data_IF_909701854386
#
_entry.id   IF_909701854386
#
_cell.length_a   1.000
_cell.length_b   1.000
_cell.length_c   1.000
_cell.angle_alpha   90.00
_cell.angle_beta   90.00
_cell.angle_gamma   90.00
#
_symmetry.space_group_name_H-M   'P 1'
#
loop_
_entity.id
_entity.type
_entity.pdbx_description
1 polymer ?
#
# COMPACT_ATOMS: atom_id res chain seq x y z
N UNK A 1 -10.45 -4.83 -18.88
CA UNK A 1 -10.03 -3.19 -20.07
C UNK A 1 -11.12 -3.39 -20.99
N UNK A 2 -12.13 -3.82 -21.61
CA UNK A 2 -12.81 -3.56 -22.72
C UNK A 2 -13.98 -2.51 -22.18
N UNK A 3 -14.24 -2.60 -20.70
CA UNK A 3 -15.60 -1.71 -20.17
C UNK A 3 -15.36 -0.53 -19.77
N UNK A 4 -13.34 -0.46 -19.74
CA UNK A 4 -13.22 0.70 -19.72
C UNK A 4 -12.89 1.57 -21.27
N UNK A 5 -12.35 0.89 -22.15
CA UNK A 5 -12.32 1.38 -23.58
C UNK A 5 -13.64 2.05 -24.03
N UNK A 6 -15.07 1.31 -23.47
CA UNK A 6 -16.39 1.60 -24.43
C UNK A 6 -16.86 3.10 -23.59
N UNK A 7 -15.85 3.86 -22.71
CA UNK A 7 -16.31 5.13 -22.06
C UNK A 7 -17.37 5.44 -21.29
N UNK A 8 -18.11 3.86 -20.80
CA UNK A 8 -19.01 3.87 -20.22
C UNK A 8 -18.55 4.06 -18.55
N UNK A 9 -18.32 5.15 -17.96
CA UNK A 9 -18.21 5.14 -16.43
C UNK A 9 -19.24 4.10 -15.56
N UNK A 10 -20.09 4.35 -15.53
CA UNK A 10 -21.26 3.67 -15.16
C UNK A 10 -21.18 1.68 -15.40
N UNK A 11 -20.69 1.78 -16.84
CA UNK A 11 -20.14 0.20 -16.41
C UNK A 11 -19.07 -0.47 -16.03
N UNK A 12 -18.53 0.40 -15.34
CA UNK A 12 -17.34 0.44 -13.83
C UNK A 12 -17.75 -0.46 -12.90
N UNK A 13 -18.81 0.55 -12.48
CA UNK A 13 -19.06 0.96 -11.49
C UNK A 13 -20.32 -0.44 -11.14
N UNK A 14 -21.27 -0.40 -12.12
CA UNK A 14 -22.18 -1.60 -12.06
C UNK A 14 -21.48 -2.92 -12.09
N UNK A 15 -20.28 -3.19 -12.70
CA UNK A 15 -19.99 -4.43 -13.33
C UNK A 15 -19.07 -4.50 -11.76
N UNK A 16 -18.31 -3.43 -10.71
CA UNK A 16 -17.67 -3.95 -9.56
C UNK A 16 -18.77 -4.26 -8.25
N UNK A 17 -20.02 -3.50 -8.76
CA UNK A 17 -21.08 -3.81 -7.68
C UNK A 17 -22.35 -5.14 -7.77
N UNK A 18 -21.56 -5.30 -9.15
CA UNK A 18 -22.44 -6.79 -9.37
C UNK A 18 -21.40 -8.04 -8.44
N UNK A 19 -20.35 -7.61 -9.06
CA UNK A 19 -19.31 -8.37 -8.62
C UNK A 19 -19.29 -8.71 -7.27
N UNK A 20 -19.18 -7.27 -6.37
CA UNK A 20 -18.55 -7.97 -5.23
C UNK A 20 -20.19 -8.03 -4.05
N UNK A 21 -21.36 -7.65 -4.89
CA UNK A 21 -22.70 -7.72 -4.29
C UNK A 21 -23.13 -6.55 -2.91
N UNK A 22 -22.32 -5.57 -3.26
CA UNK A 22 -22.52 -4.27 -2.52
C UNK A 22 -22.59 -2.92 -3.33
N UNK A 23 -23.35 -2.19 -2.94
CA UNK A 23 -23.66 -1.08 -3.46
C UNK A 23 -22.68 0.26 -3.48
N UNK A 24 -22.55 0.32 -4.61
CA UNK A 24 -20.78 1.91 -4.60
C UNK A 24 -21.36 3.31 -4.52
N UNK A 25 -20.84 3.71 -3.52
CA UNK A 25 -21.63 5.03 -2.96
C UNK A 25 -20.91 5.97 -3.72
N UNK A 26 -19.80 6.25 -3.64
CA UNK A 26 -18.77 7.00 -4.21
C UNK A 26 -17.90 6.40 -5.14
N UNK A 27 -17.12 7.33 -6.52
CA UNK A 27 -16.60 7.07 -7.08
C UNK A 27 -15.67 8.05 -7.24
N UNK A 28 -13.99 7.86 -7.52
CA UNK A 28 -13.18 9.04 -7.52
C UNK A 28 -12.21 8.44 -8.87
N UNK A 29 -12.36 9.50 -9.53
CA UNK A 29 -10.89 8.82 -10.92
C UNK A 29 -10.23 10.05 -11.24
N UNK A 30 -9.31 9.58 -11.98
CA UNK A 30 -8.22 10.47 -11.86
C UNK A 30 -7.34 10.37 -13.33
N UNK A 31 -7.06 11.37 -14.17
CA UNK A 31 -6.06 11.05 -14.86
C UNK A 31 -4.90 11.20 -14.64
N UNK A 32 -3.69 10.40 -15.42
CA UNK A 32 -1.99 10.53 -15.69
C UNK A 32 -1.49 11.99 -14.81
N UNK A 33 -2.24 12.73 -15.69
CA UNK A 33 -1.93 14.46 -15.59
C UNK A 33 -2.38 15.01 -14.57
N UNK A 34 -3.44 14.85 -13.76
CA UNK A 34 -4.18 15.31 -12.30
C UNK A 34 -3.44 14.52 -11.38
N UNK A 35 -3.16 13.07 -11.46
CA UNK A 35 -2.64 12.35 -10.37
C UNK A 35 -1.20 12.99 -10.05
N UNK A 36 -0.02 13.16 -11.39
CA UNK A 36 1.30 13.93 -11.27
C UNK A 36 0.87 15.27 -10.59
N UNK A 37 -0.42 16.19 -10.87
CA UNK A 37 -0.43 17.33 -10.25
C UNK A 37 -0.49 17.33 -8.63
N UNK A 38 -1.88 16.65 -8.19
CA UNK A 38 -2.14 16.17 -7.01
C UNK A 38 -0.77 15.33 -6.00
N UNK A 39 0.05 14.85 -6.82
CA UNK A 39 1.76 14.40 -6.00
C UNK A 39 2.64 15.62 -5.96
N UNK A 40 2.40 16.34 -6.95
CA UNK A 40 3.39 17.73 -6.84
C UNK A 40 2.99 19.07 -6.28
N UNK A 41 1.47 19.26 -5.95
CA UNK A 41 0.66 19.82 -5.02
C UNK A 41 1.40 19.30 -3.60
N UNK A 42 1.47 18.00 -3.14
CA UNK A 42 1.75 17.64 -1.86
C UNK A 42 3.45 17.83 -1.33
N UNK A 43 4.31 18.22 -2.28
CA UNK A 43 5.72 18.20 -2.56
C UNK A 43 6.03 16.58 -2.87
N UNK A 44 5.34 15.88 -3.35
CA UNK A 44 6.08 14.38 -2.98
C UNK A 44 5.26 13.39 -2.59
N UNK A 45 6.19 12.28 -2.83
CA UNK A 45 5.61 11.01 -2.08
C UNK A 45 6.80 10.14 -1.70
N UNK A 46 6.99 9.89 -0.55
CA UNK A 46 7.92 9.33 0.26
C UNK A 46 8.05 7.96 -0.18
N UNK A 47 8.44 7.02 -1.16
CA UNK A 47 8.06 5.78 -1.40
C UNK A 47 8.94 5.12 -1.23
N UNK A 48 9.07 4.17 -0.44
CA UNK A 48 10.15 3.00 -0.05
C UNK A 48 10.34 1.83 -1.11
N UNK A 49 11.27 1.48 -1.60
CA UNK A 49 11.71 0.39 -2.53
C UNK A 49 12.97 -0.77 -2.10
N UNK A 50 12.28 -2.06 -2.46
CA UNK A 50 13.49 -2.74 -2.05
C UNK A 50 13.98 -3.40 -3.42
N UNK A 51 14.79 -4.56 -3.08
CA UNK A 51 15.39 -5.15 -4.47
C UNK A 51 14.76 -5.97 -5.65
N UNK A 52 13.34 -5.93 -5.07
CA UNK A 52 12.21 -6.30 -6.03
C UNK A 52 11.10 -5.21 -6.23
N UNK A 53 11.09 -4.80 -5.41
CA UNK A 53 10.42 -3.16 -6.25
C UNK A 53 10.66 -2.27 -7.10
N UNK A 54 12.00 -1.69 -6.73
CA UNK A 54 12.62 -1.02 -6.90
C UNK A 54 12.53 -1.35 -8.71
N UNK A 55 12.11 -0.36 -9.53
CA UNK A 55 11.86 -0.15 -11.12
C UNK A 55 12.90 1.20 -11.02
N UNK A 56 13.51 1.15 -12.67
CA UNK A 56 14.04 2.00 -12.73
C UNK A 56 13.85 2.22 -14.64
N UNK A 57 13.78 3.64 -15.37
CA UNK A 57 13.53 4.22 -16.60
C UNK A 57 14.67 4.72 -17.04
N UNK A 58 14.09 5.29 -18.58
CA UNK A 58 15.04 6.36 -19.27
C UNK A 58 15.31 7.46 -18.54
N UNK A 59 13.83 7.74 -17.53
CA UNK A 59 14.14 8.92 -16.95
C UNK A 59 14.47 9.04 -15.02
N UNK A 60 14.33 7.77 -14.88
CA UNK A 60 14.50 7.75 -13.50
C UNK A 60 15.14 6.68 -12.91
N UNK A 61 16.47 7.39 -12.48
CA UNK A 61 17.52 5.95 -11.37
C UNK A 61 16.94 5.92 -10.16
N UNK A 62 16.53 4.87 -9.40
CA UNK A 62 16.21 4.91 -8.23
C UNK A 62 17.24 3.73 -7.34
N UNK A 63 17.78 3.88 -6.56
CA UNK A 63 18.18 2.84 -5.35
C UNK A 63 16.98 1.98 -4.65
N UNK A 64 17.62 1.47 -3.89
CA UNK A 64 16.72 0.66 -3.08
C UNK A 64 16.81 1.24 -1.71
N UNK A 65 15.57 1.86 -1.36
CA UNK A 65 15.29 2.67 0.35
C UNK A 65 14.24 3.58 -0.08
N UNK A 66 14.19 4.65 0.69
CA UNK A 66 12.97 5.72 0.76
C UNK A 66 13.36 6.89 0.13
N UNK A 67 12.50 7.34 -1.05
CA UNK A 67 12.91 8.19 -1.79
C UNK A 67 11.51 9.31 -2.13
N UNK A 68 11.53 10.57 -1.68
CA UNK A 68 10.75 11.63 -2.01
C UNK A 68 10.72 11.63 -3.50
N UNK A 69 9.51 10.91 -4.23
CA UNK A 69 9.42 11.24 -6.07
C UNK A 69 8.15 12.39 -6.15
N UNK A 70 8.55 12.44 -6.98
CA UNK A 70 7.76 13.80 -7.64
C UNK A 70 6.32 12.94 -8.36
N UNK A 71 5.76 13.77 -8.50
CA UNK A 71 4.44 13.32 -9.16
C UNK A 71 4.48 12.40 -10.62
N UNK A 72 5.74 12.97 -11.17
CA UNK A 72 5.64 12.71 -12.59
C UNK A 72 6.83 11.18 -11.83
N UNK A 73 7.56 11.41 -11.28
CA UNK A 73 8.61 9.71 -10.45
C UNK A 73 7.86 8.87 -10.14
N UNK A 74 6.31 9.03 -9.39
CA UNK A 74 5.30 8.14 -8.61
C UNK A 74 4.66 7.62 -10.03
N UNK A 75 4.39 8.50 -11.19
CA UNK A 75 3.70 8.22 -11.99
C UNK A 75 4.48 7.27 -12.76
N UNK A 76 6.03 6.81 -12.92
CA UNK A 76 6.34 6.55 -14.16
C UNK A 76 6.84 5.16 -13.01
N UNK A 77 7.10 5.14 -11.80
CA UNK A 77 7.30 4.15 -10.77
C UNK A 77 5.96 3.25 -10.82
N UNK A 78 4.83 3.50 -10.96
CA UNK A 78 3.70 2.73 -10.86
C UNK A 78 2.89 2.54 -12.26
N UNK A 79 3.50 2.84 -13.39
CA UNK A 79 3.02 2.59 -14.42
C UNK A 79 3.96 1.62 -15.16
N UNK A 80 4.91 1.70 -15.02
CA UNK A 80 6.39 0.34 -15.36
C UNK A 80 5.35 -0.71 -15.19
N UNK A 81 5.80 -1.42 -16.38
CA UNK A 81 5.91 -3.29 -16.67
C UNK A 81 7.22 -3.47 -17.53
N UNK A 82 7.73 -4.42 -17.31
CA UNK A 82 8.72 -4.94 -18.38
C UNK A 82 8.59 -5.35 -19.57
N UNK A 83 7.44 -6.36 -19.37
CA UNK A 83 7.16 -7.77 -19.99
C UNK A 83 5.65 -7.33 -20.58
N UNK A 84 4.56 -7.12 -19.76
CA UNK A 84 3.43 -6.90 -19.99
C UNK A 84 2.92 -8.19 -19.95
N UNK A 85 3.03 -8.60 -19.25
CA UNK A 85 2.63 -10.10 -19.01
C UNK A 85 1.58 -9.97 -17.40
N UNK A 86 0.65 -11.46 -17.22
CA UNK A 86 -0.03 -11.41 -15.99
C UNK A 86 0.25 -11.31 -14.85
N UNK A 87 1.65 -11.59 -14.22
CA UNK A 87 2.61 -11.64 -13.19
C UNK A 87 2.79 -10.10 -12.97
N UNK A 88 3.39 -9.06 -14.09
CA UNK A 88 3.32 -7.96 -14.01
C UNK A 88 2.28 -6.67 -13.62
N UNK A 89 1.25 -7.25 -14.20
CA UNK A 89 0.03 -6.68 -13.75
C UNK A 89 -0.12 -6.77 -12.32
N UNK A 90 -0.16 -7.72 -11.52
CA UNK A 90 -0.40 -7.64 -10.31
C UNK A 90 1.03 -6.91 -9.32
N UNK A 91 2.02 -7.22 -10.06
CA UNK A 91 3.17 -6.19 -9.34
C UNK A 91 2.99 -4.69 -9.34
N UNK A 92 2.30 -4.02 -10.60
CA UNK A 92 1.73 -3.02 -10.75
C UNK A 92 0.62 -2.76 -9.91
N UNK A 93 -0.06 -3.75 -9.54
CA UNK A 93 -1.22 -3.28 -8.86
C UNK A 93 -0.70 -3.54 -7.59
N UNK A 94 0.33 -3.87 -6.94
CA UNK A 94 0.90 -4.01 -6.09
C UNK A 94 1.53 -2.42 -5.62
N UNK A 95 2.41 -2.03 -6.53
CA UNK A 95 2.88 -1.01 -6.43
C UNK A 95 1.59 0.19 -5.95
N UNK A 96 0.52 -0.07 -7.13
CA UNK A 96 0.06 1.66 -7.01
C UNK A 96 -1.03 1.67 -5.68
N UNK A 97 -1.09 0.12 -5.29
CA UNK A 97 -1.63 0.18 -3.73
C UNK A 97 -0.68 0.49 -2.77
N UNK A 98 0.18 0.30 -2.28
CA UNK A 98 1.67 0.87 -2.14
C UNK A 98 1.73 2.21 -1.74
N UNK A 99 1.38 2.96 -2.78
CA UNK A 99 1.76 4.46 -2.88
C UNK A 99 0.38 5.26 -2.77
N UNK A 100 -0.74 4.79 -2.77
CA UNK A 100 -1.90 4.85 -2.19
C UNK A 100 -1.81 5.41 -0.83
N UNK A 101 -1.38 3.76 0.04
CA UNK A 101 -1.40 4.14 1.37
C UNK A 101 0.02 4.96 1.93
N UNK A 102 0.90 5.11 0.99
CA UNK A 102 1.81 6.40 1.07
C UNK A 102 1.15 7.96 0.69
N UNK A 103 0.42 7.93 -0.21
CA UNK A 103 -0.55 8.83 0.04
C UNK A 103 -1.09 9.63 1.35
N UNK A 104 -1.84 8.33 1.52
CA UNK A 104 -2.60 8.65 2.94
C UNK A 104 -1.95 8.91 4.23
N UNK A 105 0.06 8.30 4.11
CA UNK A 105 -0.02 9.14 4.92
C UNK A 105 1.12 10.50 4.91
N UNK A 106 1.32 10.18 4.15
CA UNK A 106 1.41 12.05 3.19
C UNK A 106 0.60 12.92 3.76
N UNK A 107 -0.46 12.80 3.65
CA UNK A 107 -1.92 13.62 3.83
C UNK A 107 -1.88 13.71 5.33
N UNK A 108 -2.11 12.49 5.90
CA UNK A 108 -1.79 12.46 7.59
C UNK A 108 -0.43 13.32 7.92
N UNK A 109 0.64 13.24 7.74
CA UNK A 109 1.56 13.67 7.78
C UNK A 109 1.62 15.42 7.68
N UNK A 110 1.08 15.88 6.63
CA UNK A 110 1.37 16.86 6.11
C UNK A 110 -0.41 17.91 6.37
N UNK A 111 -1.22 17.61 7.35
CA UNK A 111 -2.10 17.52 7.55
C UNK A 111 -2.60 19.32 7.82
N UNK A 112 -0.93 19.88 8.22
CA UNK A 112 -1.58 21.40 8.38
C UNK A 112 -1.96 22.00 7.26
N UNK A 113 -0.76 21.95 6.02
CA UNK A 113 -0.91 21.94 4.62
C UNK A 113 -2.08 21.71 4.01
N UNK A 114 -3.18 21.13 4.46
CA UNK A 114 -4.29 20.35 3.63
C UNK A 114 -5.89 21.88 3.77
N UNK A 115 -5.22 22.70 3.55
CA UNK A 115 -6.04 24.15 3.43
C UNK A 115 -7.20 23.92 2.63
N UNK A 116 -8.74 24.75 3.31
CA UNK A 116 -9.56 24.08 2.23
C UNK A 116 -9.53 24.49 1.09
N UNK A 117 -9.15 26.14 0.27
CA UNK A 117 -8.67 26.40 -0.49
C UNK A 117 -7.97 25.13 -1.72
N UNK A 118 -6.62 24.36 -0.98
CA UNK A 118 -6.74 23.47 -1.81
C UNK A 118 -6.93 22.61 -1.95
N UNK A 119 -7.72 21.93 -1.23
CA UNK A 119 -8.54 20.79 -0.86
C UNK A 119 -9.84 20.76 -2.18
N UNK A 120 -10.24 21.92 -2.52
CA UNK A 120 -11.45 22.85 -3.38
C UNK A 120 -10.72 22.50 -5.06
N UNK A 121 -9.40 23.13 -4.77
CA UNK A 121 -8.34 22.56 -6.26
C UNK A 121 -7.73 21.49 -6.17
N UNK A 122 -7.89 20.55 -5.71
CA UNK A 122 -8.05 19.30 -5.52
C UNK A 122 -8.81 18.39 -6.17
N UNK A 123 -10.18 18.68 -5.63
CA UNK A 123 -11.38 18.13 -5.83
C UNK A 123 -11.43 18.22 -7.47
N UNK A 124 -11.06 19.53 -7.65
CA UNK A 124 -11.28 20.03 -9.43
C UNK A 124 -9.64 19.48 -10.14
N UNK A 125 -9.13 18.52 -9.70
CA UNK A 125 -7.97 18.05 -10.11
C UNK A 125 -9.02 15.92 -10.24
N UNK A 126 -10.19 16.08 -9.59
CA UNK A 126 -10.74 14.87 -9.72
C UNK A 126 -11.87 14.25 -10.48
N UNK A 127 -12.31 13.19 -11.38
CA UNK A 127 -13.62 13.51 -11.54
C UNK A 127 -14.38 12.87 -10.36
N UNK A 128 -15.57 12.90 -9.65
CA UNK A 128 -16.10 12.01 -8.60
C UNK A 128 -17.69 12.32 -8.79
N UNK A 129 -18.76 11.83 -7.97
CA UNK A 129 -19.98 11.44 -7.76
C UNK A 129 -19.73 12.40 -5.95
N UNK A 130 -18.87 12.95 -5.41
CA UNK A 130 -18.95 13.50 -4.28
C UNK A 130 -18.88 15.09 -4.64
N UNK A 131 -19.87 16.19 -4.06
CA UNK A 131 -19.49 17.00 -3.66
C UNK A 131 -18.07 17.54 -3.56
N UNK A 132 -18.20 19.10 -3.94
CA UNK A 132 -17.09 19.48 -3.25
C UNK A 132 -16.66 19.45 -1.86
N UNK A 133 -17.95 20.05 -1.03
CA UNK A 133 -18.24 20.06 0.33
C UNK A 133 -17.96 18.36 1.48
N UNK A 134 -18.54 17.39 0.47
CA UNK A 134 -17.96 16.38 0.75
C UNK A 134 -17.09 15.33 1.01
N UNK A 135 -16.55 15.59 0.03
CA UNK A 135 -14.90 16.03 -0.42
C UNK A 135 -14.10 16.72 1.05
N UNK A 136 -13.99 17.62 0.55
CA UNK A 136 -13.67 18.46 1.98
C UNK A 136 -13.32 17.44 3.02
N UNK A 137 -15.21 17.35 3.35
CA UNK A 137 -15.10 17.13 4.85
C UNK A 137 -14.30 15.76 5.13
N UNK A 138 -14.39 14.41 3.77
CA UNK A 138 -13.64 13.34 3.91
C UNK A 138 -12.31 13.37 4.06
N UNK A 139 -11.61 14.48 3.56
CA UNK A 139 -10.18 14.55 3.56
C UNK A 139 -10.30 15.31 4.74
N UNK A 140 -10.66 16.21 5.51
CA UNK A 140 -10.34 16.61 6.94
C UNK A 140 -10.97 15.34 7.66
N UNK A 141 -11.43 14.49 7.66
CA UNK A 141 -11.91 13.18 8.42
C UNK A 141 -10.86 12.63 9.15
N UNK A 142 -10.25 11.92 7.17
CA UNK A 142 -9.44 10.90 7.13
C UNK A 142 -7.76 11.59 7.81
N UNK A 143 -7.78 12.79 7.93
CA UNK A 143 -6.67 13.62 8.60
C UNK A 143 -6.85 14.45 9.96
N UNK A 144 -8.24 13.61 10.53
CA UNK A 144 -8.41 14.01 12.06
C UNK A 144 -7.93 13.14 13.41
N UNK A 145 -7.98 11.90 12.82
CA UNK A 145 -7.55 10.81 13.38
C UNK A 145 -6.25 9.75 12.52
N UNK A 146 -5.84 8.59 13.04
CA UNK A 146 -5.27 7.87 12.13
C UNK A 146 -6.31 7.05 11.98
N UNK A 147 -6.39 6.62 10.84
CA UNK A 147 -7.32 5.54 9.85
C UNK A 147 -6.80 4.13 9.95
N UNK A 148 -7.23 2.83 9.89
CA UNK A 148 -6.38 1.68 9.56
C UNK A 148 -7.12 1.18 8.28
N UNK A 149 -6.25 1.02 7.64
CA UNK A 149 -6.62 0.44 5.85
C UNK A 149 -6.42 -1.12 6.35
N UNK A 150 -7.39 -1.48 5.24
CA UNK A 150 -7.12 -3.31 4.85
C UNK A 150 -6.66 -2.92 3.44
N UNK A 151 -6.23 -4.13 2.69
CA UNK A 151 -6.11 -4.30 1.25
C UNK A 151 -6.10 -5.98 1.37
N UNK A 152 -7.33 -5.89 0.01
CA UNK A 152 -7.25 -7.43 -0.63
C UNK A 152 -7.64 -7.77 -1.68
N UNK A 153 -7.37 -8.65 -2.09
CA UNK A 153 -7.88 -8.85 -3.57
C UNK A 153 -8.50 -10.02 -3.62
N UNK A 154 -9.46 -10.02 -4.70
CA UNK A 154 -10.35 -10.91 -5.23
C UNK A 154 -9.78 -12.10 -5.81
N UNK A 155 -10.30 -13.47 -5.51
CA UNK A 155 -9.44 -14.33 -5.94
C UNK A 155 -9.92 -14.43 -7.70
N UNK A 156 -8.42 -14.61 -8.23
CA UNK A 156 -8.78 -14.84 -9.64
C UNK A 156 -7.85 -16.16 -10.32
N UNK A 157 -8.00 -16.44 -11.25
CA UNK A 157 -7.43 -17.80 -11.80
C UNK A 157 -7.06 -17.56 -13.36
N UNK A 158 -5.71 -17.48 -13.95
CA UNK A 158 -5.26 -17.28 -15.12
C UNK A 158 -6.48 -18.29 -16.02
N UNK A 159 -6.79 -17.11 -17.10
CA UNK A 159 -7.46 -18.01 -18.33
C UNK A 159 -6.83 -17.70 -19.49
N UNK A 160 -7.25 -18.40 -20.41
CA UNK A 160 -6.80 -17.96 -21.95
C UNK A 160 -8.05 -17.47 -22.57
N UNK A 161 -7.90 -16.09 -23.26
CA UNK A 161 -9.36 -15.42 -23.95
C UNK A 161 -9.41 -16.69 -25.34
N UNK A 162 -10.45 -17.19 -25.09
CA UNK A 162 -10.50 -18.16 -26.16
C UNK A 162 -10.74 -17.60 -27.70
N UNK A 163 -10.81 -16.22 -28.08
CA UNK A 163 -10.76 -15.54 -29.15
C UNK A 163 -9.18 -15.11 -29.71
N UNK A 164 -8.72 -14.17 -28.40
CA UNK A 164 -7.56 -13.73 -28.79
C UNK A 164 -5.96 -14.58 -28.18
N UNK A 165 -6.57 -15.29 -27.16
CA UNK A 165 -5.59 -16.13 -26.43
C UNK A 165 -4.87 -15.30 -25.63
N UNK A 166 -5.33 -14.41 -25.14
CA UNK A 166 -4.52 -13.53 -23.86
C UNK A 166 -5.02 -13.91 -22.86
N UNK A 167 -4.08 -13.87 -21.71
CA UNK A 167 -4.07 -14.28 -20.66
C UNK A 167 -4.91 -13.04 -19.75
N UNK A 168 -5.79 -13.70 -19.02
CA UNK A 168 -6.45 -12.41 -18.28
C UNK A 168 -6.88 -13.63 -17.15
N UNK A 169 -7.51 -12.98 -15.85
CA UNK A 169 -7.82 -13.38 -14.59
C UNK A 169 -8.93 -13.80 -15.09
N UNK A 170 -9.79 -14.96 -14.76
CA UNK A 170 -10.88 -15.59 -14.65
C UNK A 170 -10.97 -15.38 -13.00
N UNK A 171 -12.54 -14.83 -12.37
CA UNK A 171 -13.09 -14.85 -11.23
C UNK A 171 -14.67 -15.72 -11.33
N UNK A 172 -14.46 -16.48 -10.49
CA UNK A 172 -15.66 -16.79 -9.69
C UNK A 172 -16.15 -15.95 -8.97
N UNK A 173 -17.43 -15.36 -9.42
CA UNK A 173 -18.36 -14.69 -8.94
C UNK A 173 -18.92 -15.07 -7.47
N UNK A 174 -19.11 -16.13 -7.17
CA UNK A 174 -19.44 -16.52 -5.65
C UNK A 174 -18.23 -16.55 -4.79
N UNK A 175 -17.24 -17.05 -5.29
CA UNK A 175 -16.20 -16.93 -4.49
C UNK A 175 -15.31 -15.27 -4.17
N UNK A 176 -15.72 -14.60 -5.31
CA UNK A 176 -15.27 -12.98 -4.98
C UNK A 176 -16.04 -12.46 -4.06
N UNK A 177 -17.56 -12.86 -3.91
CA UNK A 177 -18.70 -12.51 -2.80
C UNK A 177 -18.02 -12.95 -1.56
N UNK A 178 -18.03 -13.82 -1.29
CA UNK A 178 -17.40 -14.44 -0.20
C UNK A 178 -15.92 -14.11 0.37
N UNK A 179 -14.55 -13.97 -0.71
CA UNK A 179 -13.81 -13.55 -0.04
C UNK A 179 -14.14 -12.25 0.22
N UNK A 180 -14.94 -11.05 -0.56
CA UNK A 180 -14.87 -9.74 -0.12
C UNK A 180 -15.89 -9.50 1.20
N UNK A 181 -17.08 -10.60 1.33
CA UNK A 181 -17.92 -10.52 2.79
C UNK A 181 -16.89 -11.32 4.06
N UNK A 182 -15.77 -11.90 3.67
CA UNK A 182 -15.00 -12.24 4.76
C UNK A 182 -13.96 -11.17 4.94
N UNK A 183 -13.79 -10.45 3.96
CA UNK A 183 -12.61 -9.40 4.37
C UNK A 183 -13.50 -8.20 5.26
N UNK A 184 -15.06 -8.02 4.68
CA UNK A 184 -15.48 -6.69 5.50
C UNK A 184 -15.62 -7.26 7.08
N UNK A 185 -16.01 -8.61 7.32
CA UNK A 185 -16.05 -9.34 8.58
C UNK A 185 -14.54 -9.08 9.41
N UNK A 186 -13.67 -9.50 8.56
CA UNK A 186 -12.30 -9.74 9.42
C UNK A 186 -12.13 -8.19 9.98
N UNK A 187 -12.21 -7.41 8.94
CA UNK A 187 -11.60 -5.74 8.89
C UNK A 187 -12.48 -5.38 10.27
N UNK A 188 -13.62 -5.49 10.80
CA UNK A 188 -14.37 -5.64 11.87
C UNK A 188 -14.16 -6.31 12.81
N UNK A 189 -13.00 -7.07 13.21
CA UNK A 189 -12.66 -7.97 14.35
C UNK A 189 -11.48 -8.01 14.47
N UNK A 190 -11.41 -8.33 16.37
CA UNK A 190 -9.77 -8.22 16.94
C UNK A 190 -8.59 -8.77 15.96
N UNK A 191 -9.59 -9.73 14.91
CA UNK A 191 -8.15 -10.59 14.31
C UNK A 191 -7.20 -9.14 13.28
N UNK A 192 -8.33 -8.32 12.84
CA UNK A 192 -7.84 -7.86 11.88
C UNK A 192 -6.73 -6.13 12.47
N UNK A 193 -6.49 -6.32 13.95
CA UNK A 193 -6.00 -5.60 15.11
C UNK A 193 -4.90 -6.24 15.68
N UNK A 194 -4.67 -8.19 15.47
CA UNK A 194 -4.40 -8.49 15.71
C UNK A 194 -3.09 -9.14 15.67
N UNK A 195 -1.87 -8.58 15.98
CA UNK A 195 -0.66 -8.56 15.37
C UNK A 195 0.14 -10.10 16.07
N UNK A 196 -0.68 -11.01 17.01
CA UNK A 196 -0.38 -11.88 17.11
C UNK A 196 -0.50 -13.22 15.60
N UNK A 197 -1.33 -12.87 14.93
CA UNK A 197 -1.99 -13.65 13.33
C UNK A 197 -1.10 -12.83 12.67
N UNK A 198 0.01 -11.53 12.77
CA UNK A 198 0.73 -11.09 11.40
C UNK A 198 2.40 -11.87 11.40
N UNK A 199 2.51 -12.20 10.16
CA UNK A 199 3.49 -13.05 10.20
C UNK A 199 4.70 -11.99 9.53
N UNK A 200 5.89 -12.01 10.95
CA UNK A 200 6.59 -10.76 10.72
C UNK A 200 7.77 -11.30 10.60
N UNK A 201 8.67 -10.85 9.81
CA UNK A 201 10.11 -10.89 9.81
C UNK A 201 10.96 -10.04 10.48
N UNK A 202 12.15 -9.92 11.11
CA UNK A 202 12.70 -8.89 11.40
C UNK A 202 14.37 -9.12 10.72
N UNK A 203 14.78 -8.34 10.12
CA UNK A 203 16.07 -7.93 9.38
C UNK A 203 17.22 -6.95 10.36
N UNK A 204 18.21 -7.44 10.17
CA UNK A 204 19.45 -6.68 11.11
C UNK A 204 19.93 -5.42 9.60
N UNK A 205 19.98 -4.64 9.71
CA UNK A 205 20.25 -3.55 9.32
C UNK A 205 21.52 -2.67 9.18
N UNK A 206 22.14 -3.67 10.08
CA UNK A 206 23.10 -2.81 11.29
C UNK A 206 24.81 -3.92 11.10
N UNK A 207 25.76 -3.15 11.40
CA UNK A 207 27.12 -4.04 11.74
C UNK A 207 26.96 -4.91 13.36
N UNK A 208 25.67 -4.50 13.82
CA UNK A 208 26.18 -5.39 15.35
C UNK A 208 24.95 -6.38 15.30
N UNK A 209 25.91 -7.10 15.46
CA UNK A 209 25.16 -8.61 15.56
C UNK A 209 24.34 -8.89 16.80
N UNK A 210 23.25 -9.91 16.30
CA UNK A 210 22.84 -10.34 17.48
C UNK A 210 21.53 -9.31 17.80
N UNK A 211 21.26 -7.94 17.34
CA UNK A 211 20.28 -6.86 17.01
C UNK A 211 18.77 -7.76 16.40
N UNK A 212 18.57 -8.42 15.77
CA UNK A 212 17.47 -9.19 14.73
C UNK A 212 16.72 -10.01 16.06
N UNK A 213 17.79 -10.77 16.73
CA UNK A 213 17.01 -11.46 17.71
C UNK A 213 16.66 -10.68 18.71
N UNK A 214 17.10 -9.77 19.21
CA UNK A 214 16.64 -8.87 20.45
C UNK A 214 15.54 -8.36 20.22
N UNK A 215 15.28 -7.72 18.95
CA UNK A 215 14.06 -6.63 18.34
C UNK A 215 12.88 -8.14 18.28
N UNK A 216 13.28 -9.33 18.11
CA UNK A 216 12.42 -10.36 17.39
C UNK A 216 11.67 -10.72 19.02
N UNK A 217 12.73 -10.92 20.40
CA UNK A 217 11.97 -11.05 21.72
C UNK A 217 11.13 -9.70 22.20
N UNK A 218 11.77 -8.84 21.73
CA UNK A 218 11.17 -7.57 22.03
C UNK A 218 9.49 -7.69 21.32
N UNK A 219 9.04 -7.94 20.20
CA UNK A 219 8.33 -8.36 19.65
C UNK A 219 7.08 -9.50 20.23
N UNK A 220 8.01 -10.58 20.19
CA UNK A 220 7.38 -11.62 20.92
C UNK A 220 6.74 -11.99 22.35
N UNK A 221 7.73 -10.93 23.34
CA UNK A 221 6.86 -10.42 24.00
C UNK A 221 5.67 -9.67 24.38
N UNK A 222 5.79 -8.83 23.19
CA UNK A 222 4.25 -8.12 23.02
C UNK A 222 3.12 -8.81 21.84
N UNK A 223 3.38 -10.34 22.37
CA UNK A 223 2.80 -11.27 21.04
C UNK A 223 2.30 -10.93 19.94
N UNK A 224 3.84 -10.62 19.20
CA UNK A 224 3.90 -10.21 17.70
C UNK A 224 4.62 -11.60 17.70
N UNK A 225 4.07 -12.20 16.58
CA UNK A 225 4.66 -13.34 15.88
C UNK A 225 5.35 -13.36 14.65
N UNK A 226 7.13 -13.60 15.25
CA UNK A 226 8.11 -13.41 14.57
C UNK A 226 8.57 -14.83 13.61
N UNK A 227 8.41 -14.48 12.22
CA UNK A 227 8.87 -16.61 12.14
C UNK A 227 10.22 -16.19 11.46
N UNK A 228 10.71 -14.76 11.28
CA UNK A 228 12.32 -15.31 10.89
C UNK A 228 13.39 -14.23 11.72
N UNK A 229 14.37 -14.49 11.79
CA UNK A 229 15.27 -12.84 12.10
C UNK A 229 16.61 -13.25 11.93
N UNK A 230 16.81 -12.59 10.63
CA UNK A 230 18.55 -12.91 9.83
C UNK A 230 19.14 -11.18 9.54
N UNK A 231 19.87 -11.10 8.47
CA UNK A 231 20.44 -10.03 8.21
C UNK A 231 20.05 -9.32 7.00
N UNK A 232 19.82 -8.22 7.10
CA UNK A 232 19.30 -7.00 5.70
C UNK A 232 19.89 -7.16 4.84
N UNK A 233 19.31 -6.78 3.17
CA UNK A 233 19.81 -7.02 1.85
C UNK A 233 20.92 -6.11 2.06
N UNK A 234 21.03 -4.95 3.01
CA UNK A 234 22.19 -4.08 2.98
C UNK A 234 22.42 -3.70 4.89
N UNK A 235 23.40 -3.45 4.73
CA UNK A 235 23.81 -2.56 5.94
C UNK A 235 24.03 -0.69 6.16
N UNK A 236 24.20 -0.37 7.34
CA UNK A 236 24.21 0.80 7.23
C UNK A 236 22.34 1.48 7.65
N UNK A 237 21.85 1.06 8.07
CA UNK A 237 20.17 1.13 8.16
C UNK A 237 20.73 2.31 9.76
N UNK A 238 20.24 3.99 9.39
CA UNK A 238 20.31 4.76 10.31
C UNK A 238 19.36 4.49 11.59
N UNK A 239 17.97 4.09 11.33
CA UNK A 239 16.80 4.07 11.73
C UNK A 239 15.85 2.82 11.69
N UNK A 240 15.52 2.39 12.83
CA UNK A 240 14.67 1.19 12.72
C UNK A 240 12.84 1.87 12.03
N UNK A 241 12.88 0.87 10.59
CA UNK A 241 11.67 1.05 10.35
C UNK A 241 10.83 -0.10 10.12
N UNK A 242 9.56 0.18 10.37
CA UNK A 242 8.07 -1.27 9.82
C UNK A 242 8.16 -1.13 8.17
N UNK A 243 8.07 -2.01 7.13
CA UNK A 243 7.82 -2.61 6.10
C UNK A 243 6.32 -3.00 5.96
N UNK A 244 5.25 -2.33 5.54
CA UNK A 244 4.07 -3.56 5.60
C UNK A 244 4.81 -3.91 4.02
N UNK A 245 3.97 -5.01 4.15
CA UNK A 245 3.96 -6.30 3.32
C UNK A 245 2.55 -6.56 2.78
N UNK A 246 1.62 -6.50 3.52
CA UNK A 246 -0.03 -7.03 3.25
C UNK A 246 -0.87 -5.81 2.64
N UNK A 247 -0.35 -4.34 3.66
CA UNK A 247 -1.69 -3.10 3.50
C UNK A 247 -2.79 -3.10 4.51
N UNK A 248 -2.02 -3.62 5.79
CA UNK A 248 -3.09 -3.94 7.19
C UNK A 248 -2.30 -2.72 8.10
N UNK A 249 -2.52 -1.78 7.76
CA UNK A 249 -1.70 -0.68 8.51
C UNK A 249 -1.78 -0.79 10.06
N UNK A 250 -3.27 -1.82 10.36
CA UNK A 250 -3.28 -1.60 11.99
C UNK A 250 -2.30 -2.72 12.56
N UNK A 251 -1.62 -3.66 12.03
CA UNK A 251 -0.69 -4.51 12.57
C UNK A 251 0.71 -3.38 12.61
N UNK A 252 0.91 -2.82 11.22
CA UNK A 252 2.23 -1.65 11.13
C UNK A 252 2.22 -0.72 12.53
N UNK A 253 0.95 -0.34 12.78
CA UNK A 253 0.68 0.86 13.78
C UNK A 253 0.95 0.15 15.40
N UNK A 254 0.18 -1.44 15.63
CA UNK A 254 0.99 -1.75 16.23
C UNK A 254 2.64 -1.88 16.59
N UNK A 255 3.03 -2.58 15.57
CA UNK A 255 4.51 -2.91 15.05
C UNK A 255 5.32 -1.94 15.96
N UNK A 256 5.46 -0.66 14.77
CA UNK A 256 5.39 0.75 15.19
C UNK A 256 5.67 1.31 16.34
N UNK A 257 4.38 1.06 17.85
CA UNK A 257 4.31 1.48 18.87
C UNK A 257 5.12 0.89 19.62
N UNK A 258 5.26 -0.66 19.21
CA UNK A 258 6.31 -1.52 19.85
C UNK A 258 7.83 -0.97 20.32
N UNK A 259 8.30 -1.02 18.88
CA UNK A 259 9.44 -0.04 18.11
C UNK A 259 9.29 1.26 18.29
N UNK A 260 8.89 1.87 19.72
CA UNK A 260 9.16 3.53 19.57
C UNK A 260 8.54 4.22 18.79
N UNK A 261 7.91 3.77 18.05
CA UNK A 261 7.30 4.99 16.86
C UNK A 261 7.95 4.55 15.58
N UNK A 262 8.64 3.57 15.31
CA UNK A 262 9.83 3.42 13.95
C UNK A 262 8.79 3.64 12.73
N UNK A 263 9.49 4.18 11.94
CA UNK A 263 8.89 5.05 11.09
C UNK A 263 8.22 3.47 9.69
N UNK A 264 6.85 4.05 9.26
CA UNK A 264 6.53 2.59 8.48
C UNK A 264 5.99 3.32 7.06
N UNK A 265 6.88 2.15 6.57
CA UNK A 265 6.92 2.34 4.92
C UNK A 265 5.65 1.44 4.33
N UNK A 266 5.26 1.75 3.19
CA UNK A 266 4.03 0.50 2.70
C UNK A 266 4.97 0.29 1.27
N UNK A 267 5.16 -1.30 0.97
CA UNK A 267 5.97 -1.89 0.17
C UNK A 267 4.86 -3.25 -0.08
N UNK A 268 3.99 -3.40 -0.57
CA UNK A 268 3.24 -4.50 -0.68
C UNK A 268 3.88 -5.56 -1.29
N UNK A 269 3.76 -6.52 -0.87
CA UNK A 269 4.32 -8.21 -1.57
C UNK A 269 3.95 -9.30 -1.28
N UNK A 270 2.62 -9.28 -1.36
CA UNK A 270 1.92 -10.62 -1.39
C UNK A 270 2.58 -12.18 -1.47
N UNK A 271 2.94 -11.86 -2.60
CA UNK A 271 4.08 -12.61 -2.81
C UNK A 271 4.95 -13.91 -1.76
N UNK A 272 5.15 -12.93 -0.67
CA UNK A 272 6.19 -13.16 0.09
C UNK A 272 5.33 -14.10 1.47
N UNK A 273 4.53 -14.27 1.19
CA UNK A 273 3.32 -14.44 2.68
C UNK A 273 3.99 -14.21 3.99
N UNK A 274 4.24 -12.78 3.74
CA UNK A 274 4.70 -12.26 5.12
C UNK A 274 3.54 -10.63 5.17
N UNK A 275 3.98 -10.46 6.62
CA UNK A 275 2.40 -8.80 7.03
C UNK A 275 2.92 -7.92 7.28
N UNK A 276 4.69 -8.53 7.51
CA UNK A 276 5.12 -7.36 7.71
C UNK A 276 7.04 -7.89 8.15
N UNK A 277 7.46 -6.77 7.09
CA UNK A 277 9.03 -6.61 7.48
C UNK A 277 9.69 -5.74 8.18
N UNK A 278 10.30 -6.06 9.58
CA UNK A 278 11.14 -5.21 10.72
C UNK A 278 12.49 -4.78 9.92
N UNK A 279 12.98 -3.68 9.54
CA UNK A 279 14.36 -3.42 9.61
C UNK A 279 15.26 -2.92 10.87
N UNK A 280 15.92 -3.81 11.32
CA UNK A 280 16.59 -2.66 12.24
C UNK A 280 17.68 -1.71 12.36
N UNK A 281 17.98 -0.75 12.47
CA UNK A 281 18.71 0.21 12.58
C UNK A 281 19.36 0.74 13.36
N UNK A 282 20.76 1.69 13.36
CA UNK A 282 21.95 1.73 14.06
C UNK A 282 21.15 2.83 15.56
N UNK A 283 20.12 3.04 15.75
CA UNK A 283 18.89 3.76 16.66
C UNK A 283 18.69 2.68 17.83
N UNK A 284 19.08 1.36 17.24
CA UNK A 284 18.35 0.54 18.51
C UNK A 284 19.74 -0.04 18.75
N UNK A 285 19.83 -0.31 20.50
CA UNK A 285 21.13 -0.55 21.20
C UNK A 285 20.79 -2.58 21.34
N UNK A 286 22.36 -3.25 21.74
CA UNK A 286 21.63 -4.42 22.01
C UNK A 286 21.42 -4.63 23.59
N UNK A 287 20.61 -5.95 24.06
CA UNK A 287 20.31 -5.65 25.48
C UNK A 287 21.35 -6.28 25.90
N UNK A 288 22.05 -5.33 26.61
CA UNK A 288 23.25 -6.08 27.62
C UNK A 288 22.48 -7.16 28.77
#
# INVERSE_FOLDING_TARGET
MDLLKSGAKSSVKSAITDLIDTKLHYTISLSASNWIRIVDLLGGLSVYTDNKTVRNSSQYNREVGVYTMSGADVYDYTSKMDKKETLDYLERISRQESVVLTLYETLFQRKEFLTTPLLVFAHGLIESDLSKEDFVSLVKFINSRRIQFGISELPGEPANDPKTKKLYLKTDITRARVAFRKFLKDMNSDVFIDAEFARTEVLNGTEVSGLAKDVRGILSDKRIKVLAADNAWKKGFPKTVVIDRSGNTAIMDRISTVLEKAEVHHALRKDLGLDATVVVGSDYEPRK
#
